data_IF_025890218487
#
_entry.id   IF_025890218487
#
_cell.length_a   1.000
_cell.length_b   1.000
_cell.length_c   1.000
_cell.angle_alpha   90.00
_cell.angle_beta   90.00
_cell.angle_gamma   90.00
#
_symmetry.space_group_name_H-M   'P 1'
#
loop_
_entity.id
_entity.type
_entity.pdbx_description
1 polymer ?
#
# COMPACT_ATOMS: atom_id res chain seq x y z
N UNK A 1 29.65 -2.90 22.47
CA UNK A 1 28.99 -3.89 22.22
C UNK A 1 27.24 -3.30 21.14
N UNK A 2 27.35 -3.60 20.11
CA UNK A 2 26.13 -3.27 19.28
C UNK A 2 24.61 -4.05 20.22
N UNK A 3 23.78 -3.19 20.14
CA UNK A 3 22.40 -3.66 20.69
C UNK A 3 21.84 -4.54 19.68
N UNK A 4 22.25 -6.22 19.43
CA UNK A 4 21.33 -7.06 18.61
C UNK A 4 19.61 -6.34 18.96
N UNK A 5 19.61 -5.80 17.59
CA UNK A 5 18.04 -5.54 17.48
C UNK A 5 17.26 -6.87 17.35
N UNK A 6 17.23 -6.71 18.10
CA UNK A 6 15.97 -8.05 18.55
C UNK A 6 15.26 -8.21 16.97
N UNK A 7 15.35 -9.40 16.47
CA UNK A 7 14.25 -9.86 15.58
C UNK A 7 13.01 -10.07 16.29
N UNK A 8 11.75 -9.41 16.81
CA UNK A 8 10.95 -9.86 16.99
C UNK A 8 10.21 -10.32 16.07
N UNK A 9 9.97 -12.31 16.14
CA UNK A 9 9.41 -13.01 15.35
C UNK A 9 8.30 -12.36 14.83
N UNK A 10 7.43 -11.58 15.49
CA UNK A 10 6.29 -11.05 14.86
C UNK A 10 6.21 -9.71 14.56
N UNK A 11 7.68 -9.05 14.31
CA UNK A 11 7.47 -8.25 13.00
C UNK A 11 7.96 -9.07 11.54
N UNK A 12 6.71 -8.33 10.40
CA UNK A 12 6.79 -8.57 9.33
C UNK A 12 7.90 -7.09 8.81
N UNK A 13 8.82 -8.13 8.07
CA UNK A 13 9.54 -7.17 7.30
C UNK A 13 9.16 -5.95 6.67
N UNK A 14 9.78 -4.44 6.59
CA UNK A 14 9.35 -3.48 6.13
C UNK A 14 8.81 -3.76 4.77
N UNK A 15 9.67 -4.65 3.84
CA UNK A 15 9.33 -5.20 2.48
C UNK A 15 7.92 -5.59 2.04
N UNK A 16 8.29 -7.05 2.88
CA UNK A 16 6.70 -7.45 2.86
C UNK A 16 5.86 -6.67 3.43
N UNK A 17 5.52 -5.85 3.84
CA UNK A 17 4.82 -4.81 3.78
C UNK A 17 4.37 -4.01 2.85
N UNK A 18 5.44 -3.01 2.37
CA UNK A 18 5.31 -2.87 1.05
C UNK A 18 4.42 -3.64 0.04
N UNK A 19 4.87 -4.74 0.33
CA UNK A 19 4.35 -5.81 -1.08
C UNK A 19 3.27 -5.50 -0.85
N UNK A 20 2.65 -5.71 0.25
CA UNK A 20 1.23 -6.38 0.87
C UNK A 20 -0.01 -4.82 0.65
N UNK A 21 0.36 -3.68 0.98
CA UNK A 21 0.00 -2.42 0.83
C UNK A 21 0.24 -2.26 -0.95
N UNK A 22 1.09 -2.63 -2.01
CA UNK A 22 0.93 -2.33 -2.88
C UNK A 22 -0.69 -2.83 -4.06
N UNK A 23 -0.63 -4.43 -3.31
CA UNK A 23 -1.71 -4.55 -3.11
C UNK A 23 -3.53 -4.63 -3.39
N UNK A 24 -3.27 -3.62 -2.34
CA UNK A 24 -4.43 -2.91 -1.76
C UNK A 24 -5.16 -1.85 -2.05
N UNK A 25 -6.43 -1.57 -2.83
CA UNK A 25 -7.06 -0.53 -3.11
C UNK A 25 -7.01 0.75 -2.43
N UNK A 26 -6.84 1.79 -3.12
CA UNK A 26 -6.69 3.47 -2.27
C UNK A 26 -7.67 3.51 -0.86
N UNK A 27 -9.09 2.81 -1.37
CA UNK A 27 -9.80 3.22 -0.31
C UNK A 27 -9.67 2.25 1.01
N UNK A 28 -8.81 1.19 0.50
CA UNK A 28 -8.68 0.12 2.03
C UNK A 28 -7.05 1.55 2.30
N UNK A 29 -6.36 1.50 1.50
CA UNK A 29 -4.70 2.08 2.03
C UNK A 29 -5.30 2.90 3.06
N UNK A 30 -6.54 3.97 3.11
CA UNK A 30 -6.46 5.04 3.47
C UNK A 30 -6.68 4.27 5.47
N UNK A 31 -7.06 3.65 5.45
CA UNK A 31 -7.76 2.96 6.96
C UNK A 31 -6.03 2.33 7.42
N UNK A 32 -4.77 2.43 6.38
CA UNK A 32 -3.89 1.77 7.11
C UNK A 32 -3.19 2.45 7.34
N UNK A 33 -3.46 3.54 7.23
CA UNK A 33 -2.70 5.20 7.43
C UNK A 33 -2.63 5.44 9.01
N UNK A 34 -3.85 4.66 9.74
CA UNK A 34 -3.70 5.12 11.14
C UNK A 34 -3.18 4.05 12.38
N UNK A 35 -2.46 2.94 11.11
CA UNK A 35 -2.12 1.70 12.38
C UNK A 35 -0.51 2.05 13.03
N UNK A 36 -0.12 2.82 12.07
CA UNK A 36 1.27 2.97 12.84
C UNK A 36 1.74 4.12 11.74
N UNK A 37 2.57 4.62 12.40
CA UNK A 37 3.50 5.60 11.83
C UNK A 37 4.41 5.48 10.81
N UNK A 38 5.01 4.25 10.93
CA UNK A 38 5.78 3.70 9.88
C UNK A 38 5.03 3.68 8.50
N UNK A 39 3.32 2.75 8.76
CA UNK A 39 2.54 2.28 8.16
C UNK A 39 1.85 4.13 6.82
N UNK A 40 1.65 5.16 7.60
CA UNK A 40 1.59 6.00 7.20
C UNK A 40 2.40 7.09 6.17
N UNK A 41 3.97 6.65 6.97
CA UNK A 41 4.71 6.84 5.74
C UNK A 41 5.05 6.60 4.43
N UNK A 42 4.73 5.23 4.60
CA UNK A 42 5.02 4.32 3.67
C UNK A 42 4.20 4.42 2.37
N UNK A 43 2.52 5.19 3.15
CA UNK A 43 1.36 5.27 2.06
C UNK A 43 2.08 6.51 1.43
N UNK A 44 2.03 7.79 2.28
CA UNK A 44 2.67 8.97 2.28
C UNK A 44 3.63 8.79 1.03
N UNK A 45 4.78 8.44 0.87
CA UNK A 45 6.05 8.29 -0.24
C UNK A 45 5.66 8.21 -1.55
N UNK A 46 6.14 9.35 -2.29
CA UNK A 46 5.44 9.88 -3.64
C UNK A 46 6.35 8.33 -4.75
N UNK A 47 7.32 7.68 -4.17
CA UNK A 47 7.43 6.87 -4.96
C UNK A 47 6.28 5.34 -4.97
N UNK A 48 5.87 5.23 -3.48
CA UNK A 48 4.82 4.21 -3.11
C UNK A 48 3.26 4.57 -4.30
N UNK A 49 3.15 6.05 -3.96
CA UNK A 49 1.83 6.98 -4.92
C UNK A 49 2.43 6.50 -6.45
N UNK A 50 3.48 6.94 -6.92
CA UNK A 50 4.03 6.57 -8.54
C UNK A 50 3.91 5.05 -8.45
N UNK A 51 3.73 4.49 -7.95
CA UNK A 51 4.25 2.31 -8.52
C UNK A 51 2.42 2.14 -8.18
N UNK A 52 1.72 2.36 -6.63
CA UNK A 52 0.64 2.48 -7.14
C UNK A 52 -0.45 2.73 -8.11
N UNK A 53 -0.14 4.17 -8.68
CA UNK A 53 -0.99 4.66 -9.44
C UNK A 53 -0.58 3.99 -11.06
N UNK A 54 0.41 3.68 -11.47
CA UNK A 54 0.99 3.11 -12.41
C UNK A 54 0.35 1.82 -12.19
N UNK A 55 -0.24 0.64 -11.46
CA UNK A 55 -0.01 -0.46 -11.22
C UNK A 55 -2.14 -0.06 -11.60
N UNK A 56 -2.57 0.46 -10.93
CA UNK A 56 -3.91 0.86 -11.12
C UNK A 56 -4.56 1.04 -12.30
N UNK A 57 -3.57 2.00 -13.07
CA UNK A 57 -3.51 2.33 -14.38
C UNK A 57 -3.65 0.39 -15.54
N UNK A 58 -2.51 -0.19 -15.17
CA UNK A 58 -2.74 -1.33 -16.02
C UNK A 58 -4.02 -2.43 -15.64
N UNK A 59 -4.51 -2.21 -14.41
CA UNK A 59 -5.65 -2.77 -14.09
C UNK A 59 -7.07 -2.18 -14.81
N UNK A 60 -6.99 -1.30 -15.11
CA UNK A 60 -8.20 -0.77 -15.94
C UNK A 60 -7.78 -0.92 -17.62
N UNK A 61 -7.15 -1.82 -18.10
CA UNK A 61 -6.83 -2.41 -19.52
C UNK A 61 -8.06 -3.55 -19.59
N UNK A 62 -8.56 -4.55 -18.24
CA UNK A 62 -8.83 -5.47 -17.82
C UNK A 62 -10.65 -5.15 -17.22
N UNK A 63 -11.56 -3.77 -16.90
CA UNK A 63 -11.87 -3.44 -16.64
C UNK A 63 -12.82 -2.81 -17.65
N UNK A 64 -14.45 -3.86 -17.85
CA UNK A 64 -15.18 -2.80 -18.81
C UNK A 64 -15.76 -1.64 -18.03
N UNK A 65 -16.03 -0.34 -18.86
CA UNK A 65 -16.01 1.08 -18.35
C UNK A 65 -17.33 0.39 -17.70
N UNK A 66 -17.94 1.29 -16.44
CA UNK A 66 -19.01 0.44 -15.97
C UNK A 66 -19.64 2.00 -15.70
N UNK A 67 -20.82 2.02 -16.97
CA UNK A 67 -21.96 3.09 -17.17
C UNK A 67 -22.10 3.12 -16.13
N UNK A 68 -21.57 4.51 -15.46
CA UNK A 68 -22.71 5.15 -14.98
C UNK A 68 -23.93 5.53 -15.82
N UNK A 69 -25.12 4.87 -15.47
CA UNK A 69 -26.21 4.72 -15.58
C UNK A 69 -26.46 6.59 -14.89
N UNK A 70 -26.99 7.39 -15.55
CA UNK A 70 -27.29 8.51 -15.13
C UNK A 70 -28.90 7.75 -14.93
N UNK A 71 -28.91 8.45 -13.13
CA UNK A 71 -30.27 8.98 -13.05
C UNK A 71 -30.41 10.78 -13.56
#
# INVERSE_FOLDING_TARGET
MKPQLGENPNHLPSELIHEILSWLPVKSLRGFECVSKPWRSLIANPKFITMHFNKAIKDKDTLPKTKRHSY
#
